data_IF_161968702331
#
_entry.id   IF_161968702331
#
_cell.length_a   1.000
_cell.length_b   1.000
_cell.length_c   1.000
_cell.angle_alpha   90.00
_cell.angle_beta   90.00
_cell.angle_gamma   90.00
#
_symmetry.space_group_name_H-M   'P 1'
#
loop_
_entity.id
_entity.type
_entity.pdbx_description
1 polymer ?
#
# COMPACT_ATOMS: atom_id res chain seq x y z
N UNK A 1 -43.87 52.24 42.20
CA UNK A 1 -42.91 52.05 42.09
C UNK A 1 -42.85 50.46 40.93
N UNK A 2 -42.84 50.72 39.62
CA UNK A 2 -42.95 49.47 38.94
C UNK A 2 -41.49 49.30 38.42
N UNK A 3 -41.21 47.93 38.44
CA UNK A 3 -39.72 47.54 37.85
C UNK A 3 -40.20 46.66 36.82
N UNK A 4 -39.93 47.32 35.67
CA UNK A 4 -39.95 46.54 34.66
C UNK A 4 -38.72 45.64 34.38
N UNK A 5 -39.07 44.17 34.25
CA UNK A 5 -37.87 43.24 33.70
C UNK A 5 -37.79 43.11 32.36
N UNK A 6 -36.20 43.52 32.34
CA UNK A 6 -36.39 43.65 30.70
C UNK A 6 -35.54 41.78 30.03
N UNK A 7 -36.11 41.23 29.24
CA UNK A 7 -35.59 39.93 29.32
C UNK A 7 -35.15 39.87 27.74
N UNK A 8 -33.69 39.54 28.27
CA UNK A 8 -32.93 39.89 26.82
C UNK A 8 -33.05 38.52 26.43
N UNK A 9 -32.89 38.31 24.85
CA UNK A 9 -32.59 36.95 24.19
C UNK A 9 -31.91 36.66 23.26
N UNK A 10 -30.66 35.91 24.42
CA UNK A 10 -29.67 35.52 23.87
C UNK A 10 -29.65 34.78 22.35
N UNK A 11 -28.99 34.76 21.01
CA UNK A 11 -28.84 34.52 20.25
C UNK A 11 -28.12 33.31 19.84
N UNK A 12 -28.06 32.31 20.10
CA UNK A 12 -27.45 31.09 20.12
C UNK A 12 -26.53 30.76 18.86
N UNK A 13 -25.84 31.33 18.25
CA UNK A 13 -24.70 30.73 17.20
C UNK A 13 -24.65 29.41 16.86
N UNK A 14 -25.35 28.60 16.27
CA UNK A 14 -24.83 27.35 16.04
C UNK A 14 -23.47 26.92 15.16
N UNK A 15 -22.39 26.40 15.79
CA UNK A 15 -21.41 26.40 15.17
C UNK A 15 -21.75 25.13 14.46
N UNK A 16 -21.49 25.30 13.07
CA UNK A 16 -21.55 24.02 11.90
C UNK A 16 -20.10 22.98 12.30
N UNK A 17 -20.04 22.02 13.20
CA UNK A 17 -19.40 21.06 13.16
C UNK A 17 -18.95 20.57 11.51
N UNK A 18 -17.43 21.08 10.95
CA UNK A 18 -17.09 19.92 9.46
C UNK A 18 -16.93 19.10 10.18
N UNK A 19 -16.87 17.93 9.60
CA UNK A 19 -16.69 16.39 10.11
C UNK A 19 -14.99 16.59 9.81
N UNK A 20 -14.53 16.24 10.51
CA UNK A 20 -13.23 16.28 10.63
C UNK A 20 -12.79 14.98 9.56
N UNK A 21 -11.84 15.36 8.43
CA UNK A 21 -11.45 14.25 7.46
C UNK A 21 -11.13 13.10 7.82
N UNK A 22 -11.31 12.25 7.68
CA UNK A 22 -11.07 10.53 8.49
C UNK A 22 -9.50 10.77 8.17
N UNK A 23 -8.57 10.78 9.43
CA UNK A 23 -7.12 10.77 9.33
C UNK A 23 -6.80 9.53 8.40
N UNK A 24 -6.56 9.48 7.36
CA UNK A 24 -6.33 8.35 6.88
C UNK A 24 -4.52 8.68 6.49
N UNK A 25 -3.75 8.37 7.57
CA UNK A 25 -2.21 8.40 7.38
C UNK A 25 -1.64 7.46 6.46
N UNK A 26 -1.31 8.23 5.23
CA UNK A 26 -0.15 7.96 4.24
C UNK A 26 1.27 8.68 4.49
N UNK A 27 2.34 8.22 3.95
CA UNK A 27 3.88 8.44 3.63
C UNK A 27 3.82 10.04 3.40
N UNK A 28 2.56 10.40 2.53
CA UNK A 28 2.41 12.07 1.81
C UNK A 28 1.43 12.49 2.96
N UNK A 29 1.04 11.93 3.78
CA UNK A 29 0.57 13.05 4.41
C UNK A 29 1.25 13.38 5.86
N UNK A 30 0.84 14.79 6.58
CA UNK A 30 1.56 15.22 7.54
C UNK A 30 1.98 14.63 8.72
N UNK A 31 2.98 14.45 8.97
CA UNK A 31 3.73 13.23 10.22
C UNK A 31 4.05 11.82 9.23
N UNK A 32 3.10 11.44 8.32
CA UNK A 32 3.22 9.91 7.55
C UNK A 32 2.60 8.72 8.70
N UNK A 33 3.07 8.18 7.70
CA UNK A 33 2.65 6.65 8.37
C UNK A 33 3.14 6.45 9.65
N UNK A 34 2.69 6.47 10.50
CA UNK A 34 3.70 5.46 11.81
C UNK A 34 5.20 6.37 11.81
N UNK A 35 5.49 8.23 11.48
CA UNK A 35 6.56 8.08 11.24
C UNK A 35 7.27 8.57 10.32
N UNK A 36 7.14 7.48 9.45
CA UNK A 36 7.84 7.07 8.10
C UNK A 36 7.33 7.96 6.96
N UNK A 37 7.09 9.13 7.04
CA UNK A 37 6.78 10.46 6.29
C UNK A 37 7.60 11.26 5.60
N UNK A 38 7.70 11.33 4.13
CA UNK A 38 8.67 11.86 3.21
C UNK A 38 9.10 13.19 3.94
N UNK A 39 8.56 13.66 5.09
CA UNK A 39 8.96 14.90 5.98
C UNK A 39 9.14 16.16 4.84
N UNK A 40 10.16 16.75 4.44
CA UNK A 40 10.19 18.31 3.65
C UNK A 40 10.26 17.70 2.17
N UNK A 41 10.73 16.11 1.77
CA UNK A 41 11.59 15.70 0.58
C UNK A 41 10.21 15.83 -0.62
N UNK A 42 10.54 16.50 -1.47
CA UNK A 42 10.30 16.28 -2.84
C UNK A 42 9.41 15.25 -3.13
N UNK A 43 7.95 14.93 -3.08
CA UNK A 43 8.09 13.33 -3.47
C UNK A 43 7.48 13.78 -4.83
N UNK A 44 8.09 12.39 -5.44
CA UNK A 44 7.37 12.11 -7.46
C UNK A 44 6.38 10.91 -7.28
N UNK A 45 5.61 11.19 -8.62
CA UNK A 45 5.14 10.00 -8.94
C UNK A 45 5.31 9.11 -10.35
N UNK A 46 5.20 7.83 -10.08
CA UNK A 46 5.15 7.21 -11.50
C UNK A 46 3.88 6.54 -11.64
N UNK A 47 3.27 6.44 -12.50
CA UNK A 47 1.15 6.23 -12.82
C UNK A 47 1.60 5.42 -13.80
N UNK A 48 1.18 3.89 -14.03
CA UNK A 48 0.58 3.38 -14.54
C UNK A 48 -0.84 3.02 -14.64
N UNK A 49 -1.51 1.90 -15.33
CA UNK A 49 -2.99 1.97 -15.53
C UNK A 49 -3.64 1.93 -14.14
N UNK A 50 -3.24 0.67 -13.43
CA UNK A 50 -3.69 0.47 -11.67
C UNK A 50 -2.92 0.66 -10.61
N UNK A 51 -1.47 1.32 -10.90
CA UNK A 51 -0.71 2.09 -9.70
C UNK A 51 -0.18 3.04 -9.98
N UNK A 52 -0.17 3.59 -9.07
CA UNK A 52 0.46 4.77 -8.92
C UNK A 52 1.97 4.17 -7.95
N UNK A 53 3.13 4.74 -7.84
CA UNK A 53 4.43 4.70 -7.36
C UNK A 53 5.18 5.86 -6.81
N UNK A 54 4.41 6.64 -5.37
CA UNK A 54 5.31 7.58 -4.82
C UNK A 54 6.87 7.32 -4.31
N UNK A 55 7.56 7.99 -4.84
CA UNK A 55 8.89 8.10 -4.13
C UNK A 55 9.84 9.21 -4.02
N UNK A 56 10.66 9.36 -3.64
CA UNK A 56 11.87 10.73 -3.38
C UNK A 56 13.23 10.18 -4.10
N UNK A 57 13.97 11.20 -4.56
CA UNK A 57 15.40 11.08 -4.81
C UNK A 57 16.20 11.39 -3.65
N UNK A 58 15.67 12.29 -2.17
CA UNK A 58 16.35 12.85 -1.55
C UNK A 58 16.04 12.28 -0.36
N UNK A 59 16.91 12.93 0.72
CA UNK A 59 16.26 12.80 2.10
C UNK A 59 16.54 10.98 2.61
N UNK A 60 16.01 10.78 3.81
CA UNK A 60 15.95 9.12 4.25
C UNK A 60 15.75 8.68 3.49
N UNK A 61 13.87 8.96 2.64
CA UNK A 61 12.91 8.03 1.77
C UNK A 61 14.21 7.68 -0.04
N UNK A 62 15.22 8.36 0.02
CA UNK A 62 15.40 8.62 -1.30
C UNK A 62 15.90 7.16 -1.83
N UNK A 63 15.00 7.00 -2.82
CA UNK A 63 15.39 5.66 -3.95
C UNK A 63 17.14 5.69 -4.79
N UNK A 64 17.63 5.12 -4.96
CA UNK A 64 18.47 4.97 -5.81
C UNK A 64 18.45 5.27 -7.03
N UNK A 65 17.13 5.68 -7.81
CA UNK A 65 16.96 6.63 -9.02
C UNK A 65 15.72 6.46 -8.93
N UNK A 66 15.22 6.60 -10.52
CA UNK A 66 13.83 6.48 -10.97
C UNK A 66 13.40 5.77 -11.90
N UNK A 67 14.39 4.84 -12.45
CA UNK A 67 14.72 3.43 -12.80
C UNK A 67 14.17 2.68 -11.51
N UNK A 68 14.68 2.49 -10.15
CA UNK A 68 13.83 2.04 -8.86
C UNK A 68 12.41 2.17 -8.75
N UNK A 69 11.74 3.26 -9.18
CA UNK A 69 10.78 3.21 -8.82
C UNK A 69 9.84 2.73 -9.85
N UNK A 70 10.54 2.83 -11.31
CA UNK A 70 9.94 2.23 -12.52
C UNK A 70 10.00 0.53 -12.16
N UNK A 71 10.99 -0.15 -11.74
CA UNK A 71 10.92 -1.35 -11.83
C UNK A 71 9.73 -2.04 -10.82
N UNK A 72 9.12 -0.86 -9.53
CA UNK A 72 8.41 -1.36 -8.83
C UNK A 72 7.31 -1.11 -9.52
N UNK A 73 6.99 -0.24 -9.99
CA UNK A 73 5.86 0.03 -10.91
C UNK A 73 5.72 -1.26 -12.01
N UNK A 74 6.41 -1.33 -12.36
CA UNK A 74 6.38 -2.29 -13.66
C UNK A 74 5.72 -3.96 -13.33
N UNK A 75 6.97 -4.07 -12.26
CA UNK A 75 6.32 -5.96 -11.19
C UNK A 75 4.95 -5.28 -10.72
N UNK A 76 4.24 -4.62 -9.96
CA UNK A 76 3.21 -4.22 -9.37
C UNK A 76 2.05 -4.28 -10.69
N UNK A 77 2.13 -3.68 -11.25
CA UNK A 77 1.31 -3.75 -12.68
C UNK A 77 1.30 -5.08 -13.48
N UNK A 78 2.54 -5.83 -13.45
CA UNK A 78 2.55 -7.03 -13.57
C UNK A 78 1.94 -8.39 -12.74
N UNK A 79 2.05 -7.72 -11.22
CA UNK A 79 1.11 -8.76 -10.51
C UNK A 79 -0.26 -8.62 -10.46
N UNK A 80 -0.79 -7.14 -10.26
CA UNK A 80 -1.68 -6.48 -10.74
C UNK A 80 -2.85 -7.56 -11.77
N UNK A 81 -2.36 -7.40 -12.90
CA UNK A 81 -2.79 -8.28 -13.83
C UNK A 81 -2.88 -9.78 -13.92
N UNK A 82 -1.65 -10.36 -13.20
CA UNK A 82 -1.54 -11.81 -12.90
C UNK A 82 -3.47 -12.25 -11.96
N UNK A 83 -2.86 -11.76 -11.20
CA UNK A 83 -4.04 -11.66 -10.12
C UNK A 83 -5.12 -11.34 -10.83
N UNK A 84 -5.58 -10.69 -11.70
CA UNK A 84 -6.85 -11.00 -12.33
C UNK A 84 -7.33 -11.62 -13.06
N UNK A 85 -6.34 -12.37 -14.14
CA UNK A 85 -6.01 -13.32 -14.66
C UNK A 85 -6.38 -14.72 -14.04
N UNK A 86 -6.01 -14.79 -12.43
CA UNK A 86 -6.57 -16.10 -11.76
C UNK A 86 -7.34 -16.43 -10.77
N UNK A 87 -8.28 -15.22 -11.30
CA UNK A 87 -9.70 -14.72 -10.88
C UNK A 87 -9.50 -14.68 -9.08
N UNK A 88 -8.38 -13.99 -9.11
CA UNK A 88 -8.78 -12.84 -7.89
C UNK A 88 -9.76 -11.77 -8.00
N UNK A 89 -10.13 -10.89 -7.15
CA UNK A 89 -10.78 -9.74 -7.23
C UNK A 89 -9.40 -8.49 -7.61
N UNK A 90 -10.12 -7.44 -7.81
CA UNK A 90 -9.15 -6.58 -7.42
C UNK A 90 -9.13 -6.05 -6.55
N UNK A 91 -8.15 -5.09 -6.03
CA UNK A 91 -7.82 -4.27 -4.79
C UNK A 91 -9.66 -2.93 -4.77
N UNK A 92 -9.63 -3.29 -4.04
CA UNK A 92 -11.30 -1.97 -3.82
C UNK A 92 -10.11 -0.33 -3.98
N UNK A 93 -11.12 -0.08 -4.88
CA UNK A 93 -10.83 1.44 -4.78
C UNK A 93 -11.21 2.41 -3.67
N UNK A 94 -9.86 3.20 -3.70
CA UNK A 94 -9.91 4.19 -2.86
C UNK A 94 -10.49 5.87 -3.36
N UNK A 95 -11.24 5.99 -4.41
CA UNK A 95 -11.39 6.86 -4.80
C UNK A 95 -12.69 8.02 -3.96
N UNK A 96 -13.37 7.07 -2.95
CA UNK A 96 -14.27 7.66 -2.26
C UNK A 96 -13.49 7.66 -0.49
N UNK A 97 -12.53 7.74 -0.56
CA UNK A 97 -11.24 7.49 0.45
C UNK A 97 -11.28 9.02 1.46
N UNK A 98 -11.63 10.12 0.38
CA UNK A 98 -11.31 11.48 0.86
C UNK A 98 -10.10 11.74 1.43
N UNK A 99 -8.74 10.44 1.23
CA UNK A 99 -7.63 10.59 1.67
C UNK A 99 -6.56 11.56 0.98
N UNK A 100 -5.98 12.12 1.88
CA UNK A 100 -4.70 13.07 0.89
C UNK A 100 -3.34 12.06 0.38
N UNK A 101 -3.49 11.79 -0.98
CA UNK A 101 -2.47 10.85 -1.38
C UNK A 101 -2.90 9.71 -1.88
N UNK A 102 -3.95 9.88 -2.18
CA UNK A 102 -4.56 8.90 -3.14
C UNK A 102 -6.12 9.14 -3.82
N UNK A 103 -6.65 8.89 -4.05
CA UNK A 103 -8.19 8.86 -4.58
C UNK A 103 -8.48 8.74 -6.08
N UNK A 104 -7.34 8.29 -6.81
CA UNK A 104 -7.54 8.61 -8.18
C UNK A 104 -8.24 7.39 -8.71
N UNK A 105 -8.72 6.04 -7.69
CA UNK A 105 -8.41 5.01 -8.29
C UNK A 105 -7.34 3.72 -8.35
N UNK A 106 -5.87 4.27 -8.57
CA UNK A 106 -5.17 3.69 -8.79
C UNK A 106 -4.69 2.95 -7.39
N UNK A 107 -4.06 2.15 -6.90
CA UNK A 107 -3.38 1.39 -5.77
C UNK A 107 -2.02 1.75 -5.75
N UNK A 108 -1.56 2.66 -3.99
CA UNK A 108 -0.96 3.09 -4.26
C UNK A 108 0.58 2.59 -3.31
N UNK A 109 1.55 2.59 -4.20
CA UNK A 109 2.56 1.99 -3.60
C UNK A 109 3.59 2.97 -3.28
N UNK A 110 4.12 3.31 -1.65
CA UNK A 110 5.45 4.08 -1.16
C UNK A 110 6.60 3.43 -1.14
N UNK A 111 7.56 4.17 -1.60
CA UNK A 111 8.80 3.61 -1.36
C UNK A 111 9.39 4.34 -0.19
N UNK A 112 9.27 4.13 1.13
CA UNK A 112 9.95 4.18 2.25
C UNK A 112 11.20 3.62 2.70
N UNK A 113 12.16 4.28 3.82
CA UNK A 113 12.65 3.66 4.97
C UNK A 113 11.93 3.57 5.70
N UNK A 114 11.86 2.26 6.62
CA UNK A 114 11.19 1.68 8.01
C UNK A 114 11.76 0.83 8.50
N UNK A 115 11.34 0.63 9.58
CA UNK A 115 12.04 -0.72 10.65
C UNK A 115 11.33 -1.82 10.32
N UNK A 116 10.17 -2.05 10.13
CA UNK A 116 9.11 -3.14 10.59
C UNK A 116 9.45 -3.66 9.17
N UNK A 117 10.08 -4.15 8.45
CA UNK A 117 10.19 -5.36 7.34
C UNK A 117 10.64 -4.66 6.20
N UNK A 118 10.11 -5.67 5.18
CA UNK A 118 10.88 -4.60 3.50
C UNK A 118 9.48 -4.04 2.97
N UNK A 119 7.99 -4.67 3.37
CA UNK A 119 6.70 -4.26 2.87
C UNK A 119 5.70 -4.38 3.54
N UNK A 120 4.81 -3.20 3.75
CA UNK A 120 3.43 -3.52 4.44
C UNK A 120 2.06 -3.01 3.84
N UNK A 121 1.20 -3.66 3.41
CA UNK A 121 -0.07 -3.15 3.29
C UNK A 121 -1.21 -2.76 4.15
N UNK A 122 -1.70 -1.77 4.31
CA UNK A 122 -2.21 -0.90 5.32
C UNK A 122 -3.71 -0.55 4.64
N UNK A 123 -5.15 -1.29 5.70
CA UNK A 123 -5.85 -1.10 5.17
C UNK A 123 -6.79 0.41 5.71
N UNK A 124 -7.48 1.27 5.03
CA UNK A 124 -7.88 2.54 5.28
C UNK A 124 -9.27 2.32 5.33
N UNK A 125 -10.14 2.44 4.06
CA UNK A 125 -11.71 2.86 4.00
C UNK A 125 -12.08 1.61 3.78
N UNK A 126 -12.78 0.79 4.76
CA UNK A 126 -13.64 -0.12 4.64
C UNK A 126 -15.26 0.16 5.14
N UNK A 127 -15.75 -0.60 3.88
CA UNK A 127 -17.36 -1.20 3.94
C UNK A 127 -17.84 -2.40 4.14
N UNK A 128 -18.92 -2.87 4.88
CA UNK A 128 -19.53 -4.29 4.70
C UNK A 128 -19.84 -4.21 3.23
N UNK A 129 -20.09 -5.61 2.91
CA UNK A 129 -20.13 -6.07 1.30
C UNK A 129 -20.76 -7.38 1.85
N UNK A 130 -21.99 -7.92 1.33
CA UNK A 130 -22.10 -9.33 1.88
C UNK A 130 -21.76 -9.91 3.34
N UNK A 131 -21.99 -9.06 4.64
CA UNK A 131 -21.45 -9.46 5.40
C UNK A 131 -20.51 -9.81 6.05
N UNK A 132 -19.22 -9.42 5.02
CA UNK A 132 -17.97 -8.84 5.52
C UNK A 132 -17.28 -7.54 5.48
N UNK A 133 -16.27 -7.07 6.33
CA UNK A 133 -16.02 -5.55 5.39
C UNK A 133 -14.90 -5.57 4.70
N UNK A 134 -14.88 -4.71 3.79
CA UNK A 134 -13.92 -4.75 2.60
C UNK A 134 -12.90 -3.47 2.76
N UNK A 135 -11.63 -3.44 2.43
CA UNK A 135 -11.06 -2.28 2.75
C UNK A 135 -10.40 -1.57 1.38
N UNK A 136 -10.40 -0.63 1.26
CA UNK A 136 -9.51 0.20 0.00
C UNK A 136 -8.42 -0.17 0.32
N UNK A 137 -7.21 -0.13 0.20
CA UNK A 137 -5.59 -0.27 1.08
C UNK A 137 -4.37 0.93 0.31
N UNK A 138 -3.17 0.52 1.00
CA UNK A 138 -2.17 1.15 0.12
C UNK A 138 -1.17 0.41 0.42
N UNK A 139 -0.32 0.26 0.29
CA UNK A 139 1.32 -0.26 0.54
C UNK A 139 2.58 0.54 0.77
N UNK A 140 3.39 0.32 1.55
CA UNK A 140 4.81 0.63 1.76
C UNK A 140 5.58 -0.56 1.38
N UNK A 141 6.66 -0.14 0.96
CA UNK A 141 7.74 -0.76 0.19
C UNK A 141 9.39 -0.21 0.53
N UNK A 142 9.72 -0.97 1.29
CA UNK A 142 11.93 -0.76 1.55
C UNK A 142 12.21 0.15 0.14
N UNK A 143 12.71 1.23 0.65
CA UNK A 143 13.04 1.87 -0.75
C UNK A 143 14.16 1.44 -1.46
N UNK A 144 14.98 0.57 -0.46
CA UNK A 144 16.33 -0.23 -0.68
C UNK A 144 15.98 -1.26 -1.23
N UNK A 145 15.06 -2.07 -1.85
CA UNK A 145 14.89 -3.42 -2.35
C UNK A 145 16.29 -4.07 -2.82
N UNK A 146 17.00 -3.22 -3.43
CA UNK A 146 17.77 -3.57 -5.16
C UNK A 146 18.96 -4.02 -3.66
N UNK A 147 19.63 -3.43 -2.78
CA UNK A 147 20.53 -3.66 -1.74
C UNK A 147 20.20 -5.27 -1.28
N UNK A 148 18.59 -4.98 -0.61
CA UNK A 148 18.63 -6.23 0.07
C UNK A 148 18.02 -7.67 -0.30
N UNK A 149 18.02 -7.58 -1.62
CA UNK A 149 17.54 -8.92 -2.40
C UNK A 149 18.76 -8.74 -3.99
N UNK A 150 19.74 -8.12 -3.60
CA UNK A 150 20.31 -8.62 -4.78
C UNK A 150 20.76 -7.20 -6.23
N UNK A 151 18.94 -7.63 -6.37
CA UNK A 151 18.21 -6.61 -7.71
C UNK A 151 17.66 -6.36 -7.60
N UNK A 152 16.55 -5.00 -7.63
CA UNK A 152 15.32 -4.30 -7.80
C UNK A 152 14.61 -5.41 -8.39
N UNK A 153 14.97 -5.76 -9.13
CA UNK A 153 13.89 -7.03 -10.15
C UNK A 153 13.07 -8.25 -8.77
N UNK A 154 14.21 -8.59 -8.28
CA UNK A 154 14.48 -9.64 -7.38
C UNK A 154 13.13 -9.04 -6.30
N UNK A 155 13.99 -7.96 -5.58
CA UNK A 155 13.27 -7.38 -4.52
C UNK A 155 11.75 -7.26 -4.50
N UNK A 156 11.35 -6.18 -5.81
CA UNK A 156 10.46 -6.30 -6.66
C UNK A 156 9.31 -7.17 -6.67
N UNK A 157 9.63 -7.85 -7.20
CA UNK A 157 9.06 -9.58 -7.13
C UNK A 157 8.78 -10.32 -6.13
N UNK A 158 9.17 -10.48 -4.96
CA UNK A 158 8.89 -10.88 -3.73
C UNK A 158 8.51 -9.72 -3.16
N UNK A 159 8.65 -8.61 -2.62
CA UNK A 159 8.08 -7.67 -1.86
C UNK A 159 6.78 -7.10 -2.31
N UNK A 160 6.46 -6.63 -3.50
CA UNK A 160 5.46 -5.40 -4.15
C UNK A 160 4.27 -6.78 -4.30
N UNK A 161 5.08 -7.76 -4.88
CA UNK A 161 3.87 -8.68 -5.67
C UNK A 161 2.88 -9.45 -3.81
N UNK A 162 3.80 -9.87 -3.01
CA UNK A 162 3.59 -10.11 -1.90
C UNK A 162 2.60 -8.69 -0.84
N UNK A 163 2.76 -8.00 -0.87
CA UNK A 163 2.21 -6.34 -0.41
C UNK A 163 0.54 -6.37 -1.32
N UNK A 164 1.22 -6.50 -2.53
CA UNK A 164 -0.17 -6.71 -3.67
C UNK A 164 -1.54 -7.49 -3.42
N UNK A 165 -0.72 -8.98 -2.75
CA UNK A 165 -1.75 -10.04 -2.49
C UNK A 165 -2.54 -9.48 -1.03
N UNK A 166 -2.08 -8.98 -0.34
CA UNK A 166 -2.56 -8.28 1.24
C UNK A 166 -3.77 -7.49 0.72
N UNK A 167 -3.17 -6.90 -0.32
CA UNK A 167 -4.70 -5.45 -1.03
C UNK A 167 -5.61 -6.71 -1.46
N UNK A 168 -5.16 -7.70 -2.02
CA UNK A 168 -6.55 -8.52 -2.63
C UNK A 168 -7.07 -8.95 -1.76
N UNK A 169 -6.23 -8.97 -0.29
CA UNK A 169 -7.02 -9.87 0.40
C UNK A 169 -8.15 -8.58 1.44
N UNK A 170 -7.90 -7.61 1.39
CA UNK A 170 -8.50 -6.51 1.85
C UNK A 170 -9.76 -6.73 1.38
N UNK A 171 -9.44 -6.52 0.06
CA UNK A 171 -11.13 -6.58 -1.25
C UNK A 171 -11.73 -7.47 -0.67
N UNK A 172 -11.42 -8.79 -0.23
CA UNK A 172 -12.24 -9.92 0.28
C UNK A 172 -12.89 -10.08 1.73
N UNK A 173 -12.16 -9.68 2.39
CA UNK A 173 -12.29 -9.61 3.89
C UNK A 173 -11.38 -8.89 4.78
N UNK A 174 -11.71 -8.31 5.47
CA UNK A 174 -10.54 -7.00 5.82
C UNK A 174 -9.83 -7.78 7.20
N UNK A 175 -10.15 -8.89 8.10
CA UNK A 175 -10.42 -9.26 9.17
C UNK A 175 -9.34 -11.04 8.71
N UNK A 176 -8.46 -11.17 7.92
CA UNK A 176 -7.57 -11.97 7.66
C UNK A 176 -6.78 -12.32 8.96
N UNK A 177 -6.78 -13.49 9.42
CA UNK A 177 -6.02 -14.18 10.42
C UNK A 177 -4.36 -14.61 9.77
N UNK A 178 -3.56 -13.70 10.46
CA UNK A 178 -2.27 -13.45 10.18
C UNK A 178 -1.47 -15.02 9.58
N UNK A 179 -1.42 -15.67 10.15
CA UNK A 179 -1.00 -16.56 9.72
C UNK A 179 -1.57 -17.31 8.50
N UNK A 180 -2.89 -16.77 7.67
CA UNK A 180 -3.18 -16.92 6.65
C UNK A 180 -3.12 -15.58 5.71
N UNK A 181 -3.34 -14.62 6.17
CA UNK A 181 -2.85 -13.61 5.46
C UNK A 181 -1.27 -13.53 4.81
N UNK A 182 -0.24 -14.26 5.77
CA UNK A 182 0.60 -14.60 5.49
C UNK A 182 1.24 -15.45 4.10
N UNK A 183 0.55 -16.66 4.66
CA UNK A 183 0.65 -17.74 3.78
C UNK A 183 0.41 -18.00 2.72
N UNK A 184 -0.89 -17.13 2.46
CA UNK A 184 -1.31 -16.85 1.33
C UNK A 184 -0.59 -15.85 0.15
N UNK A 185 -0.24 -14.79 0.64
CA UNK A 185 0.42 -13.36 0.33
C UNK A 185 1.89 -13.86 -0.46
N UNK A 186 2.27 -15.23 -0.18
CA UNK A 186 3.38 -15.73 -0.68
C UNK A 186 3.25 -15.86 -2.89
N UNK A 187 3.77 -15.22 -3.37
CA UNK A 187 3.82 -15.40 -4.65
C UNK A 187 4.30 -16.80 -5.09
N UNK A 188 3.53 -17.83 -5.44
CA UNK A 188 3.84 -18.97 -6.15
C UNK A 188 4.50 -19.13 -7.18
N UNK A 189 6.30 -19.08 -6.56
CA UNK A 189 7.16 -19.40 -7.50
C UNK A 189 6.97 -20.61 -8.39
N UNK A 190 5.24 -20.41 -9.69
CA UNK A 190 5.01 -21.10 -10.50
C UNK A 190 5.89 -20.69 -11.65
N UNK A 191 6.69 -21.31 -12.28
CA UNK A 191 7.35 -21.08 -13.33
C UNK A 191 6.25 -21.02 -14.42
N UNK A 192 5.77 -19.57 -14.77
CA UNK A 192 5.33 -19.52 -16.41
C UNK A 192 5.96 -20.31 -17.47
N UNK A 193 5.65 -21.75 -17.55
CA UNK A 193 6.10 -22.10 -18.62
C UNK A 193 5.19 -21.91 -20.21
N UNK A 194 6.07 -20.76 -20.71
CA UNK A 194 6.00 -20.82 -21.68
C UNK A 194 6.08 -22.21 -22.99
N UNK A 195 5.63 -21.56 -23.72
CA UNK A 195 5.42 -22.59 -24.97
C UNK A 195 7.54 -23.19 -25.51
N UNK A 196 7.32 -24.70 -24.75
CA UNK A 196 8.67 -25.32 -24.69
C UNK A 196 9.33 -24.81 -25.93
N UNK A 197 10.46 -23.53 -25.84
CA UNK A 197 11.96 -23.86 -26.76
C UNK A 197 13.10 -24.46 -26.19
N UNK A 198 12.87 -25.93 -26.63
CA UNK A 198 14.35 -26.59 -25.24
C UNK A 198 15.51 -25.31 -25.29
N UNK A 199 16.13 -24.80 -24.23
CA UNK A 199 16.81 -24.32 -23.73
C UNK A 199 17.15 -25.30 -22.13
N UNK A 200 18.77 -25.44 -22.09
CA UNK A 200 18.98 -25.73 -20.68
C UNK A 200 18.12 -25.39 -19.21
N UNK A 201 17.56 -26.05 -18.54
CA UNK A 201 16.31 -26.38 -17.21
C UNK A 201 18.04 -25.21 -16.30
N UNK A 202 17.98 -23.78 -16.35
CA UNK A 202 18.06 -23.26 -15.02
C UNK A 202 17.37 -23.34 -13.86
N UNK A 203 18.32 -24.21 -12.64
CA UNK A 203 17.49 -24.46 -11.52
C UNK A 203 17.59 -22.65 -10.51
N UNK A 204 16.49 -22.15 -10.40
CA UNK A 204 16.78 -20.92 -9.61
C UNK A 204 15.56 -20.90 -9.00
N UNK A 205 14.82 -21.64 -7.79
CA UNK A 205 14.41 -21.17 -6.76
C UNK A 205 14.84 -22.14 -5.82
N UNK A 206 15.85 -21.95 -5.06
CA UNK A 206 16.00 -23.07 -3.77
C UNK A 206 15.50 -22.07 -3.18
N UNK A 207 14.75 -22.29 -2.06
CA UNK A 207 14.26 -21.43 -0.89
C UNK A 207 15.75 -21.06 -0.23
N UNK A 208 16.01 -19.82 0.08
CA UNK A 208 16.67 -19.51 0.88
C UNK A 208 15.98 -19.09 1.97
N UNK A 209 15.54 -19.76 2.36
CA UNK A 209 14.80 -19.47 3.89
C UNK A 209 15.87 -19.99 4.90
N UNK A 210 16.88 -19.91 5.26
CA UNK A 210 17.69 -20.28 6.52
C UNK A 210 17.28 -19.47 7.92
N UNK A 211 16.00 -20.06 8.63
CA UNK A 211 15.57 -19.35 9.62
C UNK A 211 16.93 -19.50 10.74
N UNK A 212 16.86 -18.21 11.33
CA UNK A 212 17.75 -17.71 12.41
C UNK A 212 16.65 -18.49 13.32
N UNK A 213 16.43 -19.52 14.08
CA UNK A 213 16.03 -19.88 15.29
C UNK A 213 17.21 -19.38 16.43
N UNK A 214 16.87 -18.20 17.06
CA UNK A 214 17.27 -17.68 18.14
C UNK A 214 16.31 -17.69 19.35
N UNK A 215 17.07 -18.01 20.38
CA UNK A 215 15.97 -18.80 21.45
C UNK A 215 15.13 -17.62 22.12
#
# INVERSE_FOLDING_TARGET
MHRGLVAGLALSVGTLAVPAAAACPRPTSAGGYAGNGYDDAVVATLDGPNVRVHYTLEGRHAVTGVATAKTVLDVAEEAFTAYAAWGYPLPPSDVTSGCEGGGDARYDVYLVEFSAGDGQTVGESCSPAGGLDRCSSWARVAQNLGSRYGTIEIGARTVVAHELFHAVQYGIVADVPPFWSEGTARPRCGTARGPRRSVRRSRSCRSGFQGSARR
#
